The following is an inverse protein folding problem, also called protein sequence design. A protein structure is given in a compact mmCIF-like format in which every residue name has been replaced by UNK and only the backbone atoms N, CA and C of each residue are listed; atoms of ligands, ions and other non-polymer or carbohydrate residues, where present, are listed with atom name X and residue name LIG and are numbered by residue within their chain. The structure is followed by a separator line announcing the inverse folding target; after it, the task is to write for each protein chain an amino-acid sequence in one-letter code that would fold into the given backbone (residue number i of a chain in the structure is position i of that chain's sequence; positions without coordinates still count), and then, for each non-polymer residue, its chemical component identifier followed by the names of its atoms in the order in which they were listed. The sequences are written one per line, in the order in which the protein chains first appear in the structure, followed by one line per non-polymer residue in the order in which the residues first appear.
data_IF_589379500819
#
_entry.id   IF_589379500819
#
_cell.length_a   1.000
_cell.length_b   1.000
_cell.length_c   1.000
_cell.angle_alpha   90.00
_cell.angle_beta   90.00
_cell.angle_gamma   90.00
#
_symmetry.space_group_name_H-M   'P 1'
#
loop_
_entity.id
_entity.type
_entity.pdbx_description
1 polymer ?
#
# COMPACT_ATOMS: atom_id res chain seq x y z
N UNK A 1 -29.25 -12.97 8.80
CA UNK A 1 -28.92 -12.48 8.03
C UNK A 1 -27.86 -13.39 6.34
N UNK A 2 -27.32 -12.71 5.55
CA UNK A 2 -27.14 -13.46 4.51
C UNK A 2 -25.37 -13.29 4.64
N UNK A 3 -24.52 -14.29 4.59
CA UNK A 3 -23.40 -13.71 4.85
C UNK A 3 -23.00 -12.97 3.61
N UNK A 4 -22.19 -12.22 3.96
CA UNK A 4 -21.72 -11.17 2.69
C UNK A 4 -20.36 -11.88 2.35
N UNK A 5 -20.09 -11.55 0.69
CA UNK A 5 -19.35 -11.84 -0.18
C UNK A 5 -17.96 -11.96 0.00
N UNK A 6 -17.57 -10.50 0.62
CA UNK A 6 -15.98 -10.52 1.61
C UNK A 6 -16.09 -11.27 2.88
N UNK A 7 -16.82 -12.22 3.51
CA UNK A 7 -16.82 -12.95 4.64
C UNK A 7 -17.10 -14.73 4.08
N UNK A 8 -17.33 -14.70 2.73
CA UNK A 8 -17.29 -16.07 1.88
C UNK A 8 -15.98 -15.90 1.51
N UNK A 9 -15.63 -15.18 0.79
CA UNK A 9 -14.07 -14.84 0.38
C UNK A 9 -13.20 -15.19 1.65
N UNK A 10 -13.40 -14.11 2.70
CA UNK A 10 -12.54 -14.47 3.81
C UNK A 10 -12.52 -16.25 4.55
N UNK A 11 -13.67 -16.75 4.48
CA UNK A 11 -13.58 -18.54 4.77
C UNK A 11 -13.18 -19.34 3.99
N UNK A 12 -13.19 -19.10 2.40
CA UNK A 12 -12.61 -19.62 1.47
C UNK A 12 -11.03 -19.70 1.46
N UNK A 13 -10.47 -18.35 1.90
CA UNK A 13 -8.68 -18.51 2.45
C UNK A 13 -8.63 -18.73 3.87
N UNK A 14 -9.34 -18.73 4.22
CA UNK A 14 -9.20 -19.43 5.44
C UNK A 14 -8.62 -21.01 5.51
N UNK A 15 -9.60 -21.38 4.73
CA UNK A 15 -9.75 -23.34 4.54
C UNK A 15 -8.76 -23.34 3.44
N UNK A 16 -8.35 -22.46 2.73
CA UNK A 16 -7.17 -22.87 1.53
C UNK A 16 -5.56 -22.44 2.21
N UNK A 17 -5.87 -21.72 2.68
CA UNK A 17 -4.46 -21.02 3.72
C UNK A 17 -4.44 -20.77 5.01
N UNK A 18 -3.48 -21.54 5.40
CA UNK A 18 -3.68 -21.20 7.38
C UNK A 18 -2.87 -19.46 7.51
N UNK A 19 -4.06 -18.88 6.68
CA UNK A 19 -4.28 -17.50 7.20
C UNK A 19 -4.92 -17.00 8.71
N UNK A 20 -4.03 -15.93 9.60
CA UNK A 20 -4.58 -15.45 10.40
C UNK A 20 -5.33 -14.72 10.57
N UNK A 21 -6.13 -13.83 11.32
CA UNK A 21 -7.09 -12.61 11.16
C UNK A 21 -6.37 -11.33 10.54
N UNK A 22 -4.63 -11.66 10.77
CA UNK A 22 -3.99 -9.97 10.17
C UNK A 22 -3.87 -10.36 8.67
N UNK A 23 -3.10 -11.39 8.91
CA UNK A 23 -2.94 -12.51 7.38
C UNK A 23 -4.40 -12.04 6.98
N UNK A 24 -5.43 -11.94 7.17
CA UNK A 24 -6.97 -11.88 6.12
C UNK A 24 -6.88 -10.48 5.81
N UNK A 25 -6.53 -10.04 6.20
CA UNK A 25 -5.96 -7.85 5.94
C UNK A 25 -5.99 -7.58 4.78
N UNK A 26 -4.88 -8.45 3.96
CA UNK A 26 -4.39 -8.59 2.97
C UNK A 26 -5.86 -9.29 1.79
N UNK A 27 -6.42 -10.08 2.53
CA UNK A 27 -7.75 -10.91 1.12
C UNK A 27 -8.91 -9.52 1.32
N UNK A 28 -8.82 -8.38 2.42
CA UNK A 28 -9.60 -7.44 2.52
C UNK A 28 -9.50 -6.45 1.29
N UNK A 29 -7.88 -6.27 1.70
CA UNK A 29 -7.26 -5.37 0.68
C UNK A 29 -7.07 -5.43 -0.85
N UNK A 30 -7.22 -7.04 -1.20
CA UNK A 30 -7.20 -7.41 -2.92
C UNK A 30 -8.73 -7.16 -3.06
N UNK A 31 -9.75 -7.32 -2.18
CA UNK A 31 -11.34 -7.37 -2.53
C UNK A 31 -11.42 -5.44 -2.45
N UNK A 32 -11.26 -5.19 -1.78
CA UNK A 32 -10.97 -3.56 -2.35
C UNK A 32 -10.64 -3.06 -3.24
N UNK A 33 -9.46 -3.51 -3.52
CA UNK A 33 -8.73 -2.61 -4.82
C UNK A 33 -9.68 -2.78 -5.95
N UNK A 34 -10.09 -4.22 -5.60
CA UNK A 34 -11.26 -4.44 -7.16
C UNK A 34 -12.20 -3.32 -6.91
N UNK A 35 -12.96 -3.72 -6.00
CA UNK A 35 -14.49 -3.03 -6.03
C UNK A 35 -14.08 -1.40 -6.05
N UNK A 36 -12.76 -1.11 -5.95
CA UNK A 36 -12.87 0.19 -5.57
C UNK A 36 -12.30 0.66 -7.18
N UNK A 37 -11.74 -0.42 -8.26
CA UNK A 37 -11.63 0.14 -9.29
C UNK A 37 -12.87 -0.55 -10.56
N UNK A 38 -13.31 -1.12 -9.78
CA UNK A 38 -14.58 -1.49 -10.88
C UNK A 38 -15.87 -0.91 -10.75
N UNK A 39 -16.21 -0.29 -9.45
CA UNK A 39 -17.50 0.56 -9.32
C UNK A 39 -17.69 1.62 -10.09
N UNK A 40 -18.43 2.11 -10.81
CA UNK A 40 -18.36 2.73 -12.03
C UNK A 40 -18.88 4.05 -11.69
N UNK A 41 -19.02 4.38 -10.41
CA UNK A 41 -19.24 5.86 -9.21
C UNK A 41 -17.82 6.00 -8.94
N UNK A 42 -16.77 5.35 -8.76
CA UNK A 42 -15.38 5.33 -8.22
C UNK A 42 -14.56 5.58 -9.28
N UNK A 43 -13.91 7.18 -9.55
CA UNK A 43 -13.80 7.30 -10.93
C UNK A 43 -12.43 7.44 -11.25
N UNK A 44 -11.45 7.55 -9.75
CA UNK A 44 -9.95 7.17 -9.72
C UNK A 44 -9.56 6.15 -9.80
N UNK A 45 -8.15 5.82 -10.06
CA UNK A 45 -8.17 4.49 -9.95
C UNK A 45 -7.21 4.13 -8.37
N UNK A 46 -7.38 2.89 -8.00
CA UNK A 46 -6.58 2.75 -6.53
C UNK A 46 -5.53 1.94 -6.94
N UNK A 47 -4.12 2.22 -7.01
CA UNK A 47 -3.38 1.33 -7.01
C UNK A 47 -2.53 0.89 -5.85
N UNK A 48 -2.17 -0.38 -5.78
CA UNK A 48 -1.86 -0.87 -4.83
C UNK A 48 -0.35 -1.79 -4.72
N UNK A 49 0.44 -1.75 -4.03
CA UNK A 49 1.28 -2.60 -3.22
C UNK A 49 1.26 -4.02 -2.43
N UNK A 50 1.00 -4.73 -2.48
CA UNK A 50 1.51 -6.31 -1.45
C UNK A 50 3.23 -6.44 -1.36
N UNK A 51 3.34 -5.88 0.11
CA UNK A 51 5.07 -5.74 0.20
C UNK A 51 4.89 -6.76 1.30
N UNK A 52 5.96 -7.91 1.61
CA UNK A 52 6.64 -8.54 2.44
C UNK A 52 7.82 -9.64 1.88
N UNK A 53 8.61 -10.13 2.36
CA UNK A 53 9.51 -11.31 2.18
C UNK A 53 9.42 -11.97 1.13
N UNK A 54 10.49 -12.34 0.72
CA UNK A 54 9.80 -13.80 -0.22
C UNK A 54 9.36 -15.15 0.39
N UNK A 55 8.52 -15.89 -0.67
CA UNK A 55 7.61 -17.10 0.54
C UNK A 55 6.99 -16.65 1.28
N UNK A 56 6.00 -15.20 1.23
CA UNK A 56 5.07 -15.11 2.24
C UNK A 56 3.78 -15.15 1.52
N UNK A 57 3.56 -16.19 0.62
CA UNK A 57 2.22 -16.53 0.42
C UNK A 57 1.46 -15.03 -0.74
N UNK A 58 2.29 -14.15 -0.40
CA UNK A 58 1.83 -12.84 -1.78
C UNK A 58 1.41 -13.31 -2.91
N UNK A 59 1.74 -14.40 -3.78
CA UNK A 59 1.30 -14.79 -5.34
C UNK A 59 0.31 -15.94 -4.84
N UNK A 60 0.15 -16.68 -3.88
CA UNK A 60 -0.78 -17.45 -3.29
C UNK A 60 -2.54 -16.94 -3.13
N UNK A 61 -1.89 -15.67 -2.78
CA UNK A 61 -2.95 -14.45 -2.42
C UNK A 61 -3.75 -14.18 -3.58
N UNK A 62 -2.86 -13.89 -4.78
CA UNK A 62 -3.53 -13.58 -5.79
C UNK A 62 -3.51 -14.50 -6.80
N UNK A 63 -3.27 -15.58 -6.68
CA UNK A 63 -3.74 -16.72 -8.18
C UNK A 63 -5.05 -16.84 -8.22
N UNK A 64 -5.88 -16.52 -6.76
CA UNK A 64 -7.64 -16.78 -7.20
C UNK A 64 -8.11 -16.34 -8.72
N UNK A 65 -7.52 -15.31 -8.60
CA UNK A 65 -7.81 -14.33 -9.89
C UNK A 65 -7.00 -14.46 -10.97
N UNK A 66 -6.22 -15.61 -11.62
CA UNK A 66 -5.48 -16.00 -12.75
C UNK A 66 -6.96 -16.10 -13.56
N UNK A 67 -6.95 -15.65 -14.76
CA UNK A 67 -7.85 -16.43 -15.52
C UNK A 67 -9.72 -15.90 -15.45
N UNK A 68 -9.52 -14.82 -14.60
CA UNK A 68 -10.49 -14.05 -14.41
C UNK A 68 -10.55 -12.76 -15.41
N UNK A 69 -11.89 -12.49 -16.25
CA UNK A 69 -12.08 -11.55 -17.37
C UNK A 69 -11.51 -9.94 -16.56
N UNK A 70 -11.97 -9.71 -15.77
CA UNK A 70 -11.46 -8.15 -15.12
C UNK A 70 -10.14 -8.27 -14.43
N UNK A 71 -9.50 -9.28 -15.15
CA UNK A 71 -7.88 -9.32 -14.52
C UNK A 71 -6.94 -9.48 -15.67
N UNK A 72 -5.75 -8.62 -15.59
CA UNK A 72 -4.40 -9.07 -16.60
C UNK A 72 -3.67 -9.44 -15.63
N UNK A 73 -2.70 -10.72 -15.81
CA UNK A 73 -1.60 -11.24 -15.39
C UNK A 73 -0.51 -11.00 -15.43
N UNK A 74 0.41 -10.29 -15.39
CA UNK A 74 1.94 -10.01 -16.09
C UNK A 74 3.09 -10.70 -14.95
N UNK A 75 4.43 -11.21 -15.36
CA UNK A 75 5.19 -11.65 -14.35
C UNK A 75 6.61 -10.43 -14.59
N UNK A 76 6.71 -9.85 -15.58
CA UNK A 76 7.42 -9.20 -16.20
C UNK A 76 6.89 -8.14 -17.31
N UNK A 77 7.23 -6.66 -17.44
CA UNK A 77 6.87 -5.90 -18.44
C UNK A 77 8.31 -5.41 -19.10
N UNK A 78 8.89 -5.71 -20.63
CA UNK A 78 9.64 -4.86 -21.23
C UNK A 78 9.09 -3.19 -21.44
N UNK A 79 9.77 -2.56 -21.56
CA UNK A 79 9.92 -0.64 -21.94
C UNK A 79 8.75 -0.59 -22.41
N UNK A 80 8.28 -1.02 -23.69
CA UNK A 80 7.58 -0.69 -24.62
C UNK A 80 6.49 -1.46 -24.62
N UNK A 81 6.10 -2.39 -23.68
CA UNK A 81 5.04 -3.20 -23.64
C UNK A 81 3.53 -2.31 -23.28
N UNK A 82 4.25 -1.76 -22.16
CA UNK A 82 2.30 -0.64 -22.04
C UNK A 82 2.25 -0.11 -23.17
N UNK A 83 2.98 0.89 -23.75
CA UNK A 83 2.80 1.74 -25.01
C UNK A 83 4.16 1.54 -26.00
N UNK A 84 3.79 0.73 -26.76
CA UNK A 84 3.95 -0.18 -28.05
C UNK A 84 4.94 0.95 -28.68
N UNK A 85 4.26 1.78 -29.18
CA UNK A 85 4.43 3.29 -30.45
C UNK A 85 4.81 2.26 -31.91
N UNK A 86 4.22 0.79 -32.06
CA UNK A 86 4.50 0.17 -33.18
C UNK A 86 3.16 -0.55 -33.79
N UNK A 87 2.87 -0.52 -34.55
CA UNK A 87 1.48 -1.20 -35.78
C UNK A 87 2.47 -2.65 -36.37
N UNK A 88 1.75 -3.70 -36.01
CA UNK A 88 2.15 -4.71 -36.91
C UNK A 88 1.14 -4.39 -38.41
N UNK A 89 1.93 -5.23 -39.48
CA UNK A 89 1.56 -5.22 -40.75
C UNK A 89 0.21 -5.20 -41.46
N UNK A 90 -0.90 -5.72 -39.77
CA UNK A 90 -2.19 -5.76 -40.41
C UNK A 90 -3.00 -4.50 -39.24
N UNK A 91 -1.99 -3.46 -38.90
CA UNK A 91 -2.49 -2.27 -37.87
C UNK A 91 -2.70 -2.49 -36.94
N UNK A 92 -2.45 -3.57 -36.12
CA UNK A 92 -2.70 -4.02 -34.79
C UNK A 92 -1.45 -3.35 -34.01
N UNK A 93 -2.30 -2.46 -32.81
CA UNK A 93 -1.35 -1.53 -31.93
C UNK A 93 -1.09 -3.09 -30.59
N UNK A 94 0.04 -3.61 -30.19
CA UNK A 94 0.13 -4.68 -29.22
C UNK A 94 0.27 -3.91 -27.84
N UNK A 95 -0.04 -2.41 -27.99
CA UNK A 95 -0.17 -1.83 -26.78
C UNK A 95 -0.87 -2.78 -25.14
N UNK A 96 0.36 -3.18 -24.20
CA UNK A 96 -0.99 -3.79 -23.34
C UNK A 96 -2.06 -2.80 -22.79
N UNK A 97 -1.68 -1.51 -22.48
CA UNK A 97 -2.50 -0.32 -22.40
C UNK A 97 -3.69 -0.66 -22.74
N UNK A 98 -4.46 -0.84 -23.95
CA UNK A 98 -5.73 -1.10 -24.29
C UNK A 98 -6.17 -2.21 -23.89
N UNK A 99 -5.81 -3.22 -23.51
CA UNK A 99 -6.12 -4.45 -22.69
C UNK A 99 -6.47 -4.64 -21.43
N UNK A 100 -6.19 -3.17 -20.97
CA UNK A 100 -5.88 -2.88 -19.64
C UNK A 100 -7.17 -1.61 -19.16
N UNK A 101 -7.81 -1.40 -19.84
CA UNK A 101 -8.86 -0.32 -19.79
C UNK A 101 -10.01 -1.38 -19.23
N UNK A 102 -11.22 -0.70 -17.87
CA UNK A 102 -11.57 -1.25 -17.05
C UNK A 102 -11.70 -2.35 -16.07
N UNK A 103 -10.24 -2.64 -16.29
CA UNK A 103 -9.63 -4.22 -16.13
C UNK A 103 -8.37 -3.95 -14.81
N UNK A 104 -8.09 -5.37 -14.03
CA UNK A 104 -6.95 -4.68 -13.13
C UNK A 104 -5.91 -5.67 -13.28
N UNK A 105 -4.69 -4.74 -13.58
CA UNK A 105 -3.14 -5.70 -13.42
C UNK A 105 -2.56 -6.30 -12.35
N UNK A 106 -2.75 -6.93 -12.46
CA UNK A 106 -1.66 -7.98 -11.41
C UNK A 106 -0.32 -8.80 -11.54
N UNK A 107 0.42 -7.82 -11.06
CA UNK A 107 1.79 -7.63 -11.55
C UNK A 107 2.32 -8.55 -10.14
N UNK A 108 3.13 -9.98 -10.90
CA UNK A 108 3.28 -11.16 -9.71
C UNK A 108 4.63 -10.88 -8.72
N UNK A 109 5.43 -10.48 -9.42
CA UNK A 109 6.43 -10.11 -8.78
C UNK A 109 7.08 -8.29 -9.45
N UNK A 110 6.88 -7.36 -9.38
CA UNK A 110 7.70 -6.23 -9.69
C UNK A 110 8.79 -5.54 -8.80
N UNK A 111 9.30 -6.79 -8.22
CA UNK A 111 11.04 -6.34 -7.55
C UNK A 111 11.56 -6.53 -8.54
N UNK A 112 11.35 -7.52 -9.63
CA UNK A 112 12.32 -7.95 -10.75
C UNK A 112 12.78 -6.73 -11.06
N UNK A 113 11.54 -6.45 -12.07
CA UNK A 113 11.29 -5.23 -12.66
C UNK A 113 12.26 -3.90 -12.07
N UNK A 114 12.08 -3.66 -11.04
CA UNK A 114 12.67 -2.22 -10.07
C UNK A 114 14.24 -2.65 -10.26
N UNK A 115 14.95 -3.76 -10.61
CA UNK A 115 16.24 -4.22 -9.96
C UNK A 115 16.55 -4.28 -11.38
N UNK A 116 15.98 -4.23 -12.31
CA UNK A 116 16.69 -4.06 -14.12
C UNK A 116 17.37 -2.28 -14.35
N UNK A 117 17.86 -2.32 -15.38
CA UNK A 117 18.48 -1.62 -16.03
C UNK A 117 17.58 0.47 -15.61
N UNK A 118 18.22 1.19 -14.87
CA UNK A 118 17.39 1.95 -14.47
C UNK A 118 16.70 2.88 -15.67
N UNK A 119 17.33 2.82 -16.95
CA UNK A 119 16.94 3.67 -18.01
C UNK A 119 15.50 3.00 -18.13
N UNK A 120 15.43 1.85 -18.54
CA UNK A 120 14.58 0.97 -18.37
C UNK A 120 13.50 1.15 -17.65
N UNK A 121 13.95 0.93 -16.72
CA UNK A 121 13.00 1.27 -14.94
C UNK A 121 12.13 2.50 -15.04
N UNK A 122 13.06 3.68 -15.31
CA UNK A 122 12.59 5.22 -15.29
C UNK A 122 11.32 5.11 -16.45
N UNK A 123 11.61 4.17 -17.62
CA UNK A 123 10.80 4.30 -18.68
C UNK A 123 9.54 3.85 -18.17
N UNK A 124 9.57 2.71 -18.08
CA UNK A 124 8.27 1.93 -17.52
C UNK A 124 7.13 2.57 -16.28
N UNK A 125 8.21 3.66 -15.73
CA UNK A 125 7.35 3.86 -14.22
C UNK A 125 6.86 5.25 -14.65
N UNK A 126 7.68 5.76 -16.01
CA UNK A 126 7.20 7.07 -16.99
C UNK A 126 5.43 6.55 -17.34
N UNK A 127 5.83 5.82 -18.43
CA UNK A 127 4.61 5.64 -18.95
C UNK A 127 3.15 4.48 -18.29
N UNK A 128 3.54 4.05 -17.10
CA UNK A 128 2.81 3.61 -15.77
C UNK A 128 2.35 5.13 -14.89
N UNK A 129 2.99 6.24 -14.74
CA UNK A 129 2.47 7.60 -14.37
C UNK A 129 1.56 8.04 -15.09
N UNK A 130 1.88 8.36 -16.51
CA UNK A 130 0.92 8.73 -17.55
C UNK A 130 -0.31 7.95 -17.78
N UNK A 131 -0.35 6.29 -17.59
CA UNK A 131 -1.58 5.70 -17.59
C UNK A 131 -2.09 5.83 -16.33
N UNK A 132 -1.46 6.22 -15.03
CA UNK A 132 -2.41 6.50 -14.06
C UNK A 132 -3.37 7.77 -13.83
N UNK A 133 -2.89 8.78 -15.06
CA UNK A 133 -3.86 10.12 -14.91
C UNK A 133 -4.91 9.48 -15.98
N UNK A 134 -4.70 8.77 -16.80
CA UNK A 134 -6.03 8.04 -17.45
C UNK A 134 -5.79 8.74 -19.20
N UNK A 135 -4.88 9.67 -19.23
CA UNK A 135 -4.57 9.70 -20.64
C UNK A 135 -2.89 9.29 -20.89
N UNK A 136 -2.73 8.89 -22.29
CA UNK A 136 -1.52 8.69 -22.64
C UNK A 136 -1.19 9.29 -24.09
N UNK A 137 -0.50 9.61 -24.29
CA UNK A 137 -0.11 10.34 -25.88
C UNK A 137 1.74 9.99 -25.65
N UNK A 138 1.87 9.01 -27.15
CA UNK A 138 2.97 8.90 -27.37
C UNK A 138 3.19 9.02 -29.10
N UNK A 139 4.40 10.39 -29.35
CA UNK A 139 4.37 10.45 -30.70
C UNK A 139 5.25 9.27 -30.94
N UNK A 140 5.56 8.61 -32.04
CA UNK A 140 6.39 7.76 -32.83
C UNK A 140 6.71 8.30 -34.09
N UNK A 141 7.80 7.86 -34.76
CA UNK A 141 8.53 8.39 -35.95
C UNK A 141 7.90 7.77 -37.15
N UNK A 142 7.23 6.74 -36.76
CA UNK A 142 6.47 5.84 -37.79
C UNK A 142 5.21 5.79 -38.11
N UNK A 143 4.43 5.42 -36.86
CA UNK A 143 2.74 5.90 -36.88
C UNK A 143 2.27 7.53 -36.33
N UNK A 144 2.82 8.51 -36.53
CA UNK A 144 2.22 9.44 -35.77
C UNK A 144 2.67 9.72 -34.30
N UNK A 145 1.28 10.51 -33.92
CA UNK A 145 0.99 10.47 -32.34
C UNK A 145 -0.08 9.55 -32.15
N UNK A 146 0.15 8.41 -31.22
CA UNK A 146 -1.09 7.26 -30.69
C UNK A 146 -1.43 8.18 -29.18
N UNK A 147 -2.64 8.29 -29.22
CA UNK A 147 -3.35 8.50 -27.82
C UNK A 147 -4.29 7.30 -27.15
N UNK A 148 -4.42 6.97 -25.97
CA UNK A 148 -5.04 6.31 -25.24
C UNK A 148 -5.74 6.78 -24.31
N UNK A 149 -7.02 6.48 -24.05
CA UNK A 149 -7.48 6.59 -23.09
C UNK A 149 -8.32 5.23 -21.99
N UNK A 150 -7.48 5.20 -20.82
CA UNK A 150 -7.50 3.75 -20.61
C UNK A 150 -7.41 4.02 -18.63
N UNK A 151 -9.05 3.37 -18.09
CA UNK A 151 -8.48 3.52 -17.04
C UNK A 151 -8.61 2.07 -16.29
N UNK A 152 -7.40 2.23 -15.67
CA UNK A 152 -7.28 0.70 -14.87
C UNK A 152 -6.99 0.79 -13.51
N UNK A 153 -6.95 -0.59 -12.66
CA UNK A 153 -6.06 -0.69 -11.32
C UNK A 153 -4.84 -1.56 -11.51
N UNK A 154 -3.67 -1.60 -10.49
CA UNK A 154 -2.64 -2.16 -10.45
C UNK A 154 -2.77 -2.76 -8.78
N UNK A 155 -2.24 -4.00 -9.21
CA UNK A 155 -2.12 -4.91 -7.90
C UNK A 155 -0.45 -5.62 -8.31
N UNK A 156 0.46 -4.94 -7.27
CA UNK A 156 1.59 -5.16 -7.57
C UNK A 156 2.49 -6.18 -6.53
N UNK A 157 2.63 -7.40 -6.40
CA UNK A 157 3.77 -7.80 -4.99
C UNK A 157 5.24 -7.41 -5.52
N UNK A 158 5.83 -7.23 -4.38
CA UNK A 158 6.79 -6.71 -4.37
C UNK A 158 7.84 -7.00 -2.88
N UNK A 159 8.92 -6.68 -2.82
CA UNK A 159 9.60 -7.33 -1.91
C UNK A 159 10.02 -6.09 -0.49
N UNK A 160 10.39 -5.42 0.49
CA UNK A 160 10.70 -4.48 0.86
C UNK A 160 11.98 -3.45 -0.04
N UNK A 161 12.66 -4.13 -0.97
CA UNK A 161 13.43 -3.71 -1.77
C UNK A 161 12.52 -2.21 -2.22
N UNK A 162 11.26 -2.07 -2.37
CA UNK A 162 10.17 -0.76 -3.26
C UNK A 162 10.81 0.19 -1.99
N UNK A 163 11.51 -0.32 -0.81
CA UNK A 163 11.10 0.92 -0.08
C UNK A 163 12.77 2.08 -0.08
N UNK A 164 13.58 0.91 -0.14
CA UNK A 164 14.82 1.85 -0.59
C UNK A 164 15.12 2.51 -1.97
N UNK A 165 13.98 2.19 -3.18
CA UNK A 165 13.37 2.55 -4.63
C UNK A 165 12.83 3.79 -4.38
N UNK A 166 11.68 3.83 -3.29
CA UNK A 166 11.29 4.74 -3.78
C UNK A 166 11.54 5.86 -2.50
N UNK A 167 12.75 5.53 -1.56
CA UNK A 167 13.33 6.66 -1.39
C UNK A 167 14.42 7.17 -2.41
N UNK A 168 15.08 6.60 -3.23
CA UNK A 168 15.71 6.93 -4.06
C UNK A 168 15.28 7.40 -5.51
N UNK A 169 13.99 7.04 -6.18
CA UNK A 169 13.09 7.62 -6.84
C UNK A 169 11.59 7.43 -6.67
N UNK A 170 11.10 8.95 -6.50
CA UNK A 170 9.83 9.33 -6.42
C UNK A 170 8.54 9.40 -7.37
N UNK A 171 9.24 8.59 -8.51
CA UNK A 171 8.17 8.67 -9.78
C UNK A 171 6.46 7.63 -9.56
N UNK A 172 6.77 6.68 -9.05
CA UNK A 172 5.79 5.94 -8.51
C UNK A 172 4.57 6.02 -7.35
N UNK A 173 5.80 6.78 -6.11
CA UNK A 173 5.38 6.40 -4.95
C UNK A 173 4.43 6.82 -4.43
N UNK A 174 3.71 7.87 -4.65
CA UNK A 174 2.50 8.69 -4.46
C UNK A 174 1.50 8.35 -5.30
N UNK A 175 1.37 7.59 -6.48
CA UNK A 175 0.42 6.45 -7.21
C UNK A 175 -0.06 5.40 -6.08
N UNK A 176 0.43 4.63 -5.46
CA UNK A 176 0.31 3.41 -4.79
C UNK A 176 0.44 3.33 -3.54
N UNK A 177 -0.70 2.72 -3.05
CA UNK A 177 -0.82 2.73 -1.43
C UNK A 177 -0.44 1.56 -1.20
N UNK A 178 -0.48 0.62 0.06
CA UNK A 178 0.90 -0.29 0.04
C UNK A 178 -0.09 -1.44 1.53
N UNK A 179 0.06 -2.14 1.28
CA UNK A 179 -0.57 -3.44 2.40
C UNK A 179 0.91 -4.17 2.79
N UNK A 180 1.86 -4.45 4.22
CA UNK A 180 2.26 -5.06 3.94
C UNK A 180 2.21 -6.65 4.73
N UNK A 181 2.21 -7.12 4.10
CA UNK A 181 2.10 -8.96 4.92
C UNK A 181 3.15 -9.43 6.29
N UNK A 182 2.80 -9.20 7.19
CA UNK A 182 3.71 -9.24 8.30
C UNK A 182 3.26 -10.72 9.13
N UNK A 183 4.32 -11.33 8.35
CA UNK A 183 4.75 -12.88 9.47
C UNK A 183 5.80 -12.80 10.47
N UNK A 184 6.38 -11.87 10.53
CA UNK A 184 7.62 -11.53 11.45
C UNK A 184 7.52 -11.51 13.10
N UNK A 185 5.92 -11.23 13.46
CA UNK A 185 5.46 -10.99 14.85
C UNK A 185 5.43 -12.45 15.68
N UNK A 186 5.11 -13.50 14.54
CA UNK A 186 5.14 -15.26 14.94
C UNK A 186 5.93 -15.69 15.90
N UNK A 187 5.93 -16.32 16.74
CA UNK A 187 6.59 -17.26 17.46
C UNK A 187 7.49 -18.01 16.42
N UNK A 188 8.52 -18.67 16.83
CA UNK A 188 8.96 -19.99 16.22
C UNK A 188 8.11 -21.48 15.93
N UNK A 189 7.27 -21.25 16.87
CA UNK A 189 6.55 -22.61 17.14
C UNK A 189 5.29 -22.41 15.74
N UNK A 190 4.85 -21.32 16.06
CA UNK A 190 3.68 -21.01 15.04
C UNK A 190 4.63 -20.90 13.68
N UNK A 191 5.34 -20.50 13.39
CA UNK A 191 6.32 -20.59 12.05
C UNK A 191 6.32 -21.73 11.72
N UNK A 192 6.79 -22.78 12.65
CA UNK A 192 6.71 -24.59 12.37
C UNK A 192 5.17 -25.09 11.91
N UNK A 193 4.42 -25.11 12.90
CA UNK A 193 2.87 -24.74 12.68
C UNK A 193 2.38 -24.47 10.90
N UNK A 194 2.77 -23.47 10.74
CA UNK A 194 2.49 -23.26 9.51
C UNK A 194 3.03 -23.90 8.12
N UNK A 195 4.65 -23.95 8.40
CA UNK A 195 4.90 -24.77 7.70
C UNK A 195 4.98 -26.50 7.25
N UNK A 196 4.49 -27.23 8.60
CA UNK A 196 3.57 -28.53 8.72
C UNK A 196 2.44 -28.12 7.92
N UNK A 197 1.77 -27.18 7.87
CA UNK A 197 0.57 -27.12 7.13
C UNK A 197 0.55 -26.83 5.90
N UNK A 198 1.33 -26.41 5.47
CA UNK A 198 2.11 -26.23 3.98
C UNK A 198 2.04 -27.51 2.98
N UNK A 199 2.99 -28.49 4.17
CA UNK A 199 3.74 -29.90 3.89
C UNK A 199 1.86 -30.72 3.69
N UNK A 200 1.23 -30.58 4.86
CA UNK A 200 0.01 -31.41 4.89
C UNK A 200 -0.90 -31.45 3.64
N UNK A 201 -1.10 -30.02 2.76
CA UNK A 201 -1.40 -29.20 1.66
C UNK A 201 -0.88 -29.80 0.28
N UNK A 202 0.31 -30.13 0.86
CA UNK A 202 1.00 -30.34 -0.72
C UNK A 202 0.26 -31.22 -1.66
N UNK A 203 0.01 -32.54 -1.33
CA UNK A 203 -0.64 -33.55 -2.28
C UNK A 203 -2.07 -32.88 -3.18
N UNK A 204 -3.08 -32.31 -2.33
CA UNK A 204 -3.89 -31.60 -2.95
C UNK A 204 -4.19 -29.93 -3.42
N UNK A 205 -2.42 -29.84 -3.55
CA UNK A 205 -2.17 -28.12 -3.88
C UNK A 205 -3.08 -27.97 -5.18
N UNK A 206 -3.09 -28.68 -6.40
CA UNK A 206 -4.11 -28.17 -7.25
C UNK A 206 -5.96 -28.19 -7.01
N UNK A 207 -5.99 -29.36 -6.22
CA UNK A 207 -7.38 -29.00 -5.96
C UNK A 207 -7.65 -28.05 -5.03
N UNK A 208 -6.80 -27.67 -4.35
CA UNK A 208 -7.58 -26.76 -3.34
C UNK A 208 -7.67 -25.45 -3.87
N UNK A 209 -6.06 -25.09 -4.99
CA UNK A 209 -6.24 -23.98 -5.68
C UNK A 209 -7.15 -23.57 -7.13
N UNK A 210 -8.01 -24.82 -7.20
CA UNK A 210 -9.02 -24.78 -8.01
C UNK A 210 -10.20 -24.23 -7.42
N UNK A 211 -10.60 -24.87 -5.81
CA UNK A 211 -11.45 -24.64 -5.45
C UNK A 211 -11.33 -23.40 -4.90
N UNK A 212 -10.34 -22.58 -4.55
CA UNK A 212 -10.34 -21.42 -4.03
C UNK A 212 -10.56 -20.26 -5.20
N UNK A 213 -10.25 -20.13 -6.03
CA UNK A 213 -10.20 -19.59 -7.17
C UNK A 213 -11.83 -19.79 -7.32
N UNK A 214 -12.65 -20.83 -7.70
CA UNK A 214 -13.98 -20.92 -7.86
C UNK A 214 -14.97 -20.09 -7.07
N UNK A 215 -14.59 -19.99 -5.66
CA UNK A 215 -15.34 -19.56 -4.88
C UNK A 215 -14.92 -18.28 -4.74
N UNK A 216 -14.09 -18.11 -5.15
CA UNK A 216 -13.25 -16.36 -4.85
C UNK A 216 -14.19 -15.73 -6.07
N UNK A 217 -13.74 -16.24 -7.19
CA UNK A 217 -14.70 -15.48 -8.66
C UNK A 217 -15.96 -15.29 -8.68
N UNK A 218 -16.79 -16.48 -8.21
CA UNK A 218 -18.19 -16.26 -7.67
C UNK A 218 -18.45 -15.18 -6.70
N UNK A 219 -18.12 -14.99 -6.23
CA UNK A 219 -17.70 -14.00 -5.30
C UNK A 219 -17.86 -12.51 -5.89
N UNK A 220 -16.71 -12.16 -6.40
CA UNK A 220 -16.38 -11.26 -7.27
C UNK A 220 -17.45 -11.10 -8.16
N UNK A 221 -18.57 -11.68 -8.64
CA UNK A 221 -19.64 -11.43 -9.91
C UNK A 221 -20.82 -10.96 -8.71
N UNK A 222 -20.80 -11.70 -7.66
CA UNK A 222 -22.40 -11.26 -6.53
C UNK A 222 -21.57 -9.67 -6.07
N UNK A 223 -19.85 -8.99 -5.79
CA UNK A 223 -20.57 -8.28 -5.74
C UNK A 223 -20.31 -7.14 -6.32
N UNK A 224 -20.79 -7.20 -8.25
CA UNK A 224 -20.10 -6.48 -9.09
C UNK A 224 -21.93 -6.34 -9.48
N UNK A 225 -22.61 -7.37 -9.10
CA UNK A 225 -24.18 -6.88 -9.25
C UNK A 225 -24.84 -6.23 -8.36
N UNK A 226 -24.04 -6.34 -7.01
CA UNK A 226 -24.24 -4.51 -6.01
C UNK A 226 -24.37 -3.26 -6.69
N UNK A 227 -23.01 -3.31 -7.84
CA UNK A 227 -22.88 -1.77 -8.24
C UNK A 227 -24.23 -1.28 -9.25
N UNK A 228 -25.15 -1.98 -9.88
CA UNK A 228 -26.10 -1.05 -10.45
C UNK A 228 -27.57 -0.98 -10.11
N UNK A 229 -27.31 -1.70 -8.60
CA UNK A 229 -28.69 -1.27 -7.74
C UNK A 229 -28.58 -0.34 -6.56
N UNK A 230 -26.95 -0.84 -5.75
CA UNK A 230 -27.31 0.13 -4.59
C UNK A 230 -26.57 1.63 -4.76
N UNK A 231 -26.98 2.21 -4.20
CA UNK A 231 -26.44 3.69 -4.01
C UNK A 231 -25.03 3.15 -3.23
N UNK A 232 -24.06 4.35 -3.13
CA UNK A 232 -22.46 4.40 -2.35
C UNK A 232 -23.20 4.82 -0.77
N UNK A 233 -22.05 3.83 -0.17
CA UNK A 233 -22.26 4.02 1.08
C UNK A 233 -22.16 5.37 1.87
N UNK A 234 -22.74 5.72 2.40
CA UNK A 234 -22.62 7.01 3.03
C UNK A 234 -21.10 6.98 4.17
N UNK A 235 -21.02 8.13 4.65
CA UNK A 235 -19.56 8.35 5.13
C UNK A 235 -20.15 9.66 6.18
N UNK A 236 -20.38 9.87 6.96
CA UNK A 236 -20.15 11.15 8.46
C UNK A 236 -19.35 12.18 7.78
N UNK A 237 -19.43 13.15 7.88
CA UNK A 237 -18.75 14.88 8.42
C UNK A 237 -17.60 14.19 8.96
N UNK A 238 -17.96 13.94 10.64
CA UNK A 238 -16.22 13.87 11.57
C UNK A 238 -15.94 12.77 10.09
N UNK A 239 -15.98 11.49 10.18
CA UNK A 239 -15.18 10.66 9.33
C UNK A 239 -14.49 11.11 8.00
N UNK A 240 -15.33 11.84 7.39
CA UNK A 240 -14.34 12.62 6.03
C UNK A 240 -13.40 13.20 6.16
N UNK A 241 -13.56 14.43 7.49
CA UNK A 241 -12.31 15.17 8.08
C UNK A 241 -11.20 14.38 8.58
N UNK A 242 -11.51 13.18 8.99
CA UNK A 242 -10.60 12.21 9.44
C UNK A 242 -9.96 12.12 8.42
N UNK A 243 -10.44 10.96 7.11
CA UNK A 243 -9.77 10.62 6.34
C UNK A 243 -8.87 11.97 5.73
N UNK A 244 -9.15 13.17 5.65
CA UNK A 244 -8.39 14.17 4.77
C UNK A 244 -7.26 14.83 6.13
N UNK A 245 -7.38 14.79 7.15
CA UNK A 245 -6.02 14.81 7.84
C UNK A 245 -5.38 13.79 8.06
N UNK A 246 -5.85 12.38 7.81
CA UNK A 246 -4.90 11.30 7.08
C UNK A 246 -4.53 11.35 6.38
N UNK A 247 -5.04 11.72 4.94
CA UNK A 247 -4.42 12.24 3.69
C UNK A 247 -3.33 13.01 4.18
N UNK A 248 -3.88 14.22 4.10
CA UNK A 248 -2.92 14.86 4.04
C UNK A 248 -1.21 14.69 5.42
N UNK A 249 -1.94 13.95 6.47
CA UNK A 249 -0.32 13.66 7.03
C UNK A 249 0.28 12.82 6.07
N UNK A 250 -0.10 11.49 5.89
CA UNK A 250 0.38 11.05 4.87
C UNK A 250 1.15 11.03 3.91
N UNK A 251 0.77 12.69 2.98
CA UNK A 251 1.49 13.22 2.13
C UNK A 251 2.61 13.73 2.58
N UNK A 252 2.42 14.61 3.74
CA UNK A 252 3.75 15.14 4.66
C UNK A 252 4.61 14.11 4.80
N UNK A 253 4.07 12.71 5.38
CA UNK A 253 5.26 11.93 5.90
C UNK A 253 5.57 11.19 4.87
N UNK A 254 5.25 11.30 3.38
CA UNK A 254 5.93 10.77 2.31
C UNK A 254 6.96 11.52 1.51
N UNK A 255 6.93 12.89 1.67
CA UNK A 255 7.33 13.55 1.40
C UNK A 255 8.93 13.76 1.25
N UNK A 256 9.55 13.67 0.02
CA UNK A 256 11.17 13.16 0.41
C UNK A 256 11.74 14.50 -0.35
N UNK A 257 12.52 15.62 0.18
CA UNK A 257 12.90 16.61 -0.82
C UNK A 257 13.93 16.39 -1.56
N UNK A 258 13.93 16.54 -3.17
CA UNK A 258 14.66 16.63 -4.01
C UNK A 258 15.96 17.74 -3.95
N UNK A 259 16.88 16.64 -3.97
CA UNK A 259 18.37 17.68 -3.66
C UNK A 259 18.52 19.42 -4.62
N UNK A 260 18.36 20.01 -3.48
CA UNK A 260 18.66 21.43 -4.47
C UNK A 260 16.77 22.12 -4.97
N UNK A 261 15.96 21.39 -4.47
CA UNK A 261 14.88 21.76 -4.58
C UNK A 261 14.09 22.08 -3.28
N UNK A 262 12.58 22.95 -3.35
CA UNK A 262 12.24 23.56 -1.93
C UNK A 262 11.30 22.35 -2.01
N UNK A 263 10.97 21.97 -0.65
CA UNK A 263 10.44 21.03 0.08
C UNK A 263 8.61 21.37 -0.59
N UNK A 264 8.03 20.92 -1.02
CA UNK A 264 6.80 21.36 -1.31
C UNK A 264 6.07 19.81 -1.06
N UNK A 265 5.08 19.84 -0.20
CA UNK A 265 4.37 18.71 0.45
C UNK A 265 3.23 18.38 -0.66
N UNK A 266 2.87 17.37 -1.44
CA UNK A 266 1.32 17.15 -2.35
C UNK A 266 0.62 17.21 -1.44
N UNK A 267 -0.75 17.96 -2.24
CA UNK A 267 -1.65 18.41 -1.70
C UNK A 267 -2.61 17.35 -0.93
N UNK A 268 -2.38 15.83 -0.97
CA UNK A 268 -3.09 15.27 -0.90
C UNK A 268 -4.30 15.02 -0.92
N UNK A 269 -4.33 15.54 -2.05
CA UNK A 269 -5.66 15.06 -2.69
C UNK A 269 -6.21 13.46 -3.44
N UNK A 270 -5.00 13.44 -4.07
CA UNK A 270 -5.06 12.11 -4.56
C UNK A 270 -5.26 10.97 -3.70
N UNK A 271 -4.46 11.56 -2.46
CA UNK A 271 -4.48 10.00 -1.56
C UNK A 271 -5.87 9.95 -0.47
N UNK A 272 -6.75 11.42 -0.16
CA UNK A 272 -8.37 11.03 0.06
C UNK A 272 -8.88 10.36 -0.83
N UNK A 273 -8.93 10.73 -2.13
CA UNK A 273 -9.66 10.09 -2.77
C UNK A 273 -9.20 8.31 -3.26
N UNK A 274 -7.94 7.95 -3.09
CA UNK A 274 -7.56 6.28 -2.58
C UNK A 274 -8.02 5.78 -1.62
N UNK A 275 -7.87 6.78 0.03
CA UNK A 275 -8.26 6.07 0.61
C UNK A 275 -9.62 6.06 1.13
N UNK A 276 -10.32 6.60 0.58
CA UNK A 276 -12.06 6.86 0.44
C UNK A 276 -12.50 5.98 -0.28
N UNK A 277 -11.94 5.47 -1.66
CA UNK A 277 -12.37 4.49 -2.27
C UNK A 277 -12.38 3.27 -1.84
N UNK A 278 -10.88 2.75 -1.40
CA UNK A 278 -10.15 1.77 -0.98
C UNK A 278 -11.19 1.59 0.62
N UNK A 279 -11.76 2.65 1.30
CA UNK A 279 -12.60 2.01 2.46
C UNK A 279 -13.96 1.79 1.90
N UNK A 280 -14.70 2.68 1.15
CA UNK A 280 -15.77 2.45 0.42
C UNK A 280 -15.71 1.02 -0.62
N UNK A 281 -14.69 0.48 -1.15
CA UNK A 281 -14.65 -0.83 -1.68
C UNK A 281 -14.92 -1.86 -0.68
N UNK A 282 -14.24 -1.77 0.46
CA UNK A 282 -14.47 -2.55 1.82
C UNK A 282 -15.61 -2.73 1.94
N UNK A 283 -16.27 -1.75 2.23
CA UNK A 283 -18.08 -1.43 2.78
C UNK A 283 -18.67 -2.48 1.93
N UNK A 284 -18.46 -1.56 0.40
CA UNK A 284 -19.60 -2.46 -0.77
C UNK A 284 -19.49 -3.66 -0.85
N UNK A 285 -18.47 -4.32 -0.81
CA UNK A 285 -17.88 -6.08 -0.87
C UNK A 285 -18.00 -6.73 0.35
N UNK A 286 -18.54 -6.20 1.60
CA UNK A 286 -19.20 -6.40 2.52
C UNK A 286 -20.78 -6.15 2.69
N UNK A 287 -21.49 -5.44 1.73
CA UNK A 287 -23.15 -5.47 1.77
C UNK A 287 -23.15 -4.87 2.71
N UNK A 288 -22.28 -3.51 3.33
CA UNK A 288 -22.97 -2.78 4.09
C UNK A 288 -23.23 -1.33 3.50
N UNK A 289 -23.92 -0.23 4.06
CA UNK A 289 -24.49 0.62 3.58
C UNK A 289 -23.72 2.44 4.16
N UNK A 290 -22.66 2.35 5.49
CA UNK A 290 -22.27 2.77 5.55
C UNK A 290 -21.03 2.78 6.39
N UNK A 291 -20.20 3.67 6.39
CA UNK A 291 -18.49 3.79 7.14
C UNK A 291 -18.59 3.39 8.56
N UNK A 292 -17.66 2.51 9.23
CA UNK A 292 -17.80 2.03 10.76
C UNK A 292 -16.24 2.24 11.16
N UNK A 293 -16.02 2.45 12.63
CA UNK A 293 -14.73 2.21 13.02
C UNK A 293 -14.06 1.38 12.24
N UNK A 294 -14.19 0.21 12.52
CA UNK A 294 -13.85 -0.88 11.17
C UNK A 294 -12.95 -0.62 10.04
N UNK A 295 -13.74 0.30 9.17
CA UNK A 295 -13.58 0.78 8.05
C UNK A 295 -12.01 1.80 8.15
N UNK A 296 -12.21 2.52 9.20
CA UNK A 296 -11.40 3.30 9.71
C UNK A 296 -10.08 3.06 9.85
N UNK A 297 -10.36 1.86 10.68
CA UNK A 297 -9.18 0.85 10.91
C UNK A 297 -8.27 0.01 9.83
N UNK A 298 -8.82 -0.18 9.14
CA UNK A 298 -8.58 -0.68 8.43
C UNK A 298 -7.61 0.22 6.74
N UNK A 299 -8.10 1.28 6.93
CA UNK A 299 -7.31 3.04 5.86
C UNK A 299 -6.46 2.80 6.80
N UNK A 300 -6.37 2.82 7.92
CA UNK A 300 -5.19 3.72 8.87
C UNK A 300 -4.01 2.45 9.02
N UNK A 301 -4.22 0.64 8.60
CA UNK A 301 -3.44 0.14 8.56
C UNK A 301 -2.81 0.13 7.26
N UNK A 302 -3.30 0.40 5.95
CA UNK A 302 -2.87 0.59 4.48
C UNK A 302 -2.24 2.43 4.65
N UNK A 303 -2.64 3.39 5.10
CA UNK A 303 -1.40 4.28 5.61
C UNK A 303 -0.24 3.98 6.44
N UNK A 304 -0.40 3.42 7.67
CA UNK A 304 0.59 2.53 7.74
C UNK A 304 1.52 1.99 7.31
N UNK A 305 1.47 1.03 6.78
CA UNK A 305 1.98 0.33 5.67
C UNK A 305 2.30 1.30 4.68
N UNK A 306 1.88 2.16 3.80
CA UNK A 306 2.35 2.88 2.93
C UNK A 306 3.45 3.85 3.51
N UNK A 307 3.68 3.69 4.70
CA UNK A 307 5.13 4.44 5.16
C UNK A 307 6.30 3.45 5.13
N UNK A 308 7.52 3.85 4.88
CA UNK A 308 8.68 3.05 5.12
C UNK A 308 8.59 2.58 6.27
N UNK A 309 9.58 1.15 7.15
CA UNK A 309 9.79 1.21 7.89
C UNK A 309 10.36 2.00 8.95
N UNK A 310 11.31 2.49 8.10
CA UNK A 310 12.13 3.72 9.02
C UNK A 310 11.77 4.90 9.61
N UNK A 311 10.64 5.52 8.37
CA UNK A 311 9.79 6.48 8.88
C UNK A 311 9.03 6.16 9.98
N UNK A 312 8.09 5.02 9.56
CA UNK A 312 7.16 4.52 10.83
C UNK A 312 8.37 4.33 12.06
N UNK A 313 9.03 3.91 12.05
CA UNK A 313 9.54 3.77 13.69
C UNK A 313 9.93 4.69 14.27
N UNK A 314 10.61 5.35 13.70
CA UNK A 314 11.25 7.14 13.96
C UNK A 314 9.34 7.71 14.24
N UNK A 315 8.53 7.60 13.71
CA UNK A 315 7.39 8.44 13.96
C UNK A 315 6.56 7.31 15.29
N UNK A 316 6.94 6.98 15.65
CA UNK A 316 6.49 5.27 16.81
C UNK A 316 7.13 5.85 17.82
N UNK A 317 8.63 5.81 17.69
CA UNK A 317 9.42 6.14 18.75
C UNK A 317 9.29 7.48 19.64
N UNK A 318 8.90 8.70 18.58
CA UNK A 318 8.59 10.04 19.21
C UNK A 318 7.57 10.23 19.65
N UNK A 319 6.34 9.47 19.17
CA UNK A 319 4.89 9.57 19.48
C UNK A 319 4.85 8.55 20.93
N UNK A 320 5.55 8.04 21.48
CA UNK A 320 5.58 7.10 23.04
C UNK A 320 4.11 7.23 23.72
N UNK A 321 4.09 8.53 24.17
CA UNK A 321 2.75 9.25 25.01
C UNK A 321 2.06 10.20 24.28
N UNK A 322 0.93 10.27 24.16
CA UNK A 322 0.52 11.24 23.52
C UNK A 322 0.43 12.82 24.08
N UNK A 323 0.62 12.54 25.21
CA UNK A 323 1.07 13.72 26.24
C UNK A 323 2.65 14.59 26.47
N UNK A 324 3.36 13.30 26.31
CA UNK A 324 4.70 13.90 26.18
C UNK A 324 5.58 14.61 25.15
N UNK A 325 6.36 15.30 25.75
CA UNK A 325 7.07 16.25 24.81
C UNK A 325 8.72 15.41 24.85
N UNK A 326 8.84 14.41 23.84
CA UNK A 326 9.83 13.59 24.56
C UNK A 326 11.00 13.69 22.74
N UNK A 327 12.04 13.98 23.49
CA UNK A 327 13.24 14.54 22.42
C UNK A 327 14.59 13.56 22.64
N UNK A 328 15.05 13.35 21.63
CA UNK A 328 16.12 12.44 21.39
C UNK A 328 17.33 12.93 20.62
N UNK A 329 17.99 12.63 21.12
CA UNK A 329 19.57 12.55 20.12
C UNK A 329 19.34 11.34 19.01
N UNK A 330 20.22 11.92 17.96
CA UNK A 330 19.83 11.09 16.84
C UNK A 330 20.56 9.73 17.28
N UNK A 331 21.59 9.30 17.66
CA UNK A 331 22.15 8.47 18.60
C UNK A 331 21.43 8.00 19.12
N UNK A 332 20.60 8.26 19.97
CA UNK A 332 19.54 7.56 21.14
C UNK A 332 18.48 7.05 19.76
N UNK A 333 17.68 7.91 19.05
CA UNK A 333 17.11 7.40 17.52
C UNK A 333 17.76 6.03 17.20
N UNK A 334 18.85 6.42 16.87
CA UNK A 334 19.42 5.33 16.03
C UNK A 334 19.47 3.82 16.81
N UNK A 335 19.73 3.60 17.87
CA UNK A 335 19.59 2.46 19.17
C UNK A 335 18.03 2.35 19.08
N UNK A 336 17.31 3.14 19.42
CA UNK A 336 15.92 3.01 19.67
C UNK A 336 15.49 2.12 18.62
N UNK A 337 15.32 2.51 17.62
CA UNK A 337 14.60 1.89 16.17
C UNK A 337 16.03 1.20 15.49
N UNK A 338 16.91 0.74 15.91
CA UNK A 338 17.63 -0.18 16.00
C UNK A 338 18.07 0.18 13.84
N UNK A 339 18.60 1.15 13.75
CA UNK A 339 18.85 2.07 12.34
C UNK A 339 20.28 2.04 12.55
N UNK A 340 20.72 2.03 11.63
CA UNK A 340 22.23 3.07 11.26
C UNK A 340 22.28 4.75 11.38
N UNK A 341 22.97 5.77 12.19
CA UNK A 341 23.00 6.90 12.53
C UNK A 341 22.73 7.64 10.95
N UNK A 342 23.77 7.23 10.56
CA UNK A 342 24.06 7.75 8.61
C UNK A 342 22.03 7.50 7.84
N UNK A 343 21.66 6.31 7.96
CA UNK A 343 20.76 5.87 6.96
C UNK A 343 19.39 7.27 7.97
N UNK A 344 19.08 7.23 9.18
CA UNK A 344 18.71 8.16 10.04
C UNK A 344 18.60 9.36 9.86
N UNK A 345 19.98 9.95 10.17
CA UNK A 345 19.95 11.77 9.43
C UNK A 345 19.43 12.17 8.09
N UNK A 346 19.51 11.50 6.89
CA UNK A 346 18.66 11.57 6.16
C UNK A 346 17.30 11.91 6.38
N UNK A 347 16.93 11.10 7.17
CA UNK A 347 15.10 11.03 7.11
C UNK A 347 14.75 12.20 8.58
N UNK A 348 15.53 12.21 9.16
CA UNK A 348 15.73 13.41 10.29
C UNK A 348 15.70 15.01 9.33
N UNK A 349 16.66 14.70 8.22
CA UNK A 349 16.78 16.24 7.89
C UNK A 349 15.45 16.60 6.96
N UNK A 350 15.36 15.28 6.20
CA UNK A 350 13.76 15.29 5.27
C UNK A 350 12.82 15.81 6.29
N UNK A 351 12.53 15.45 7.60
CA UNK A 351 11.01 15.65 8.58
C UNK A 351 11.61 17.15 9.23
N UNK A 352 13.00 17.72 9.54
CA UNK A 352 12.66 18.75 9.46
C UNK A 352 12.61 19.79 8.73
N UNK A 353 12.67 19.90 7.46
CA UNK A 353 12.56 20.69 5.91
C UNK A 353 10.82 20.53 5.88
N UNK A 354 10.26 19.51 6.79
CA UNK A 354 9.07 19.33 6.62
C UNK A 354 7.91 19.69 7.36
N UNK A 355 8.63 20.31 8.53
CA UNK A 355 8.34 20.46 9.74
C UNK A 355 7.76 19.34 10.61
N UNK A 356 7.53 18.38 10.36
CA UNK A 356 7.33 16.97 11.30
C UNK A 356 7.94 17.04 12.37
N UNK A 357 9.42 17.15 12.75
CA UNK A 357 10.22 17.43 13.55
C UNK A 357 10.63 18.42 13.67
N UNK A 358 11.08 18.98 15.15
CA UNK A 358 11.64 20.46 15.65
C UNK A 358 13.15 19.85 16.19
N UNK A 359 14.00 20.86 16.33
CA UNK A 359 15.37 21.03 16.76
C UNK A 359 15.06 21.29 18.24
N UNK A 360 15.51 21.06 19.41
CA UNK A 360 16.39 21.62 20.07
C UNK A 360 17.79 21.68 20.38
N UNK A 361 17.78 22.75 21.02
CA UNK A 361 19.38 22.38 21.57
C UNK A 361 19.85 22.19 22.67
N UNK A 362 20.28 21.21 23.73
CA UNK A 362 21.43 21.27 24.54
C UNK A 362 22.04 22.28 24.78
N UNK A 363 22.10 23.45 25.70
CA UNK A 363 23.60 24.19 26.22
C UNK A 363 24.38 23.88 26.62
N UNK A 364 24.68 22.68 26.83
CA UNK A 364 26.10 22.06 27.92
C UNK A 364 26.97 20.77 26.81
N UNK A 365 26.10 20.46 25.36
CA UNK A 365 26.60 19.21 24.96
C UNK A 365 26.11 19.46 23.26
N UNK A 366 26.85 19.78 22.22
CA UNK A 366 26.83 19.86 21.08
C UNK A 366 25.83 18.60 20.26
N UNK A 367 25.30 18.39 21.36
CA UNK A 367 24.24 17.29 20.96
C UNK A 367 22.47 17.89 20.38
N UNK A 368 22.40 18.04 18.76
CA UNK A 368 21.13 18.14 18.70
C UNK A 368 19.65 17.02 19.16
N UNK A 369 18.80 17.58 19.74
CA UNK A 369 17.40 16.43 20.28
C UNK A 369 16.88 16.92 19.17
N UNK A 370 15.66 16.07 19.06
CA UNK A 370 14.47 16.11 17.91
C UNK A 370 13.76 15.39 18.58
N UNK A 371 12.67 16.62 18.23
CA UNK A 371 11.18 16.02 18.92
C UNK A 371 9.98 15.79 17.70
N UNK A 372 8.97 15.54 18.14
CA UNK A 372 7.26 15.71 16.96
C UNK A 372 7.26 17.29 17.11
N UNK A 373 6.68 17.80 16.33
CA UNK A 373 6.23 19.39 16.19
C UNK A 373 5.15 18.87 16.97
N UNK A 374 4.33 20.51 17.18
CA UNK A 374 3.18 20.33 17.98
C UNK A 374 2.30 20.17 16.94
N UNK A 375 2.24 20.47 16.05
CA UNK A 375 0.43 20.59 14.89
C UNK A 375 0.73 19.06 14.39
N UNK A 376 1.87 18.12 14.57
CA UNK A 376 2.33 16.64 13.60
C UNK A 376 1.45 15.83 14.93
N UNK A 377 1.85 16.34 16.16
CA UNK A 377 1.49 15.47 17.64
C UNK A 377 -0.18 16.12 17.64
N UNK A 378 -0.35 16.74 17.63
CA UNK A 378 -2.17 17.35 17.51
C UNK A 378 -2.82 16.53 16.04
N UNK A 379 -2.42 16.38 15.16
CA UNK A 379 -2.62 15.66 14.38
C UNK A 379 -2.58 14.33 14.19
N UNK A 380 -1.99 13.46 14.98
CA UNK A 380 -1.15 12.21 15.05
C UNK A 380 -2.46 11.49 16.15
N UNK A 381 -2.74 12.18 17.55
CA UNK A 381 -3.77 12.03 18.23
C UNK A 381 -5.50 12.29 17.79
N UNK A 382 -5.28 13.29 16.87
CA UNK A 382 -6.74 13.40 16.10
C UNK A 382 -7.27 12.09 15.02
N UNK A 383 -5.93 11.92 14.59
CA UNK A 383 -6.22 10.93 13.71
C UNK A 383 -6.16 9.21 14.00
N UNK A 384 -5.55 8.99 15.30
CA UNK A 384 -5.49 7.95 15.92
C UNK A 384 -4.49 6.58 14.97
N UNK A 385 -3.67 7.19 14.35
CA UNK A 385 -2.50 6.72 13.76
C UNK A 385 -1.75 5.62 14.12
N UNK A 386 -1.32 5.90 15.77
CA UNK A 386 -0.27 5.46 16.53
C UNK A 386 -0.84 4.95 17.61
N UNK A 387 -2.46 5.40 17.80
CA UNK A 387 -3.18 4.53 18.93
C UNK A 387 -3.10 3.14 19.07
N UNK A 388 -2.80 2.43 20.00
CA UNK A 388 -2.94 0.55 20.18
C UNK A 388 -4.71 0.61 19.58
N UNK A 389 -4.63 -0.39 18.41
CA UNK A 389 -5.83 -0.52 17.78
C UNK A 389 -5.65 -1.78 17.12
N UNK A 390 -6.92 -1.90 16.10
CA UNK A 390 -6.46 -3.58 15.76
C UNK A 390 -5.40 -3.38 14.05
N UNK A 391 -5.49 -2.14 13.82
CA UNK A 391 -4.98 -1.34 12.82
C UNK A 391 -3.04 -1.18 13.20
N UNK A 392 -2.88 -1.41 14.00
CA UNK A 392 -1.52 -1.90 14.87
C UNK A 392 -1.42 -3.14 14.54
N UNK A 393 -0.30 -3.95 14.47
CA UNK A 393 -0.11 -5.03 15.10
C UNK A 393 0.97 -4.52 16.55
N UNK A 394 0.40 -5.46 17.50
CA UNK A 394 1.27 -5.16 18.80
C UNK A 394 2.92 -4.32 18.91
N UNK A 395 2.90 -3.60 18.98
CA UNK A 395 4.46 -3.17 19.00
C UNK A 395 5.03 -3.96 20.34
N UNK A 396 5.91 -4.96 19.53
CA UNK A 396 6.99 -5.59 20.52
C UNK A 396 7.72 -4.24 21.20
N UNK A 397 7.42 -4.60 22.72
CA UNK A 397 7.74 -2.98 23.38
C UNK A 397 9.06 -2.62 23.28
N UNK A 398 9.55 -1.68 22.28
CA UNK A 398 10.86 -1.44 22.44
C UNK A 398 11.60 -1.50 23.57
N UNK A 399 12.52 -2.87 23.46
CA UNK A 399 12.49 -2.93 25.50
C UNK A 399 13.79 -1.82 25.49
N UNK A 400 13.81 -1.24 26.83
CA UNK A 400 14.42 -0.05 27.12
C UNK A 400 15.52 -0.46 27.08
N UNK A 401 16.56 -0.38 27.00
CA UNK A 401 17.99 -1.01 27.30
C UNK A 401 17.95 -0.65 28.81
N UNK A 402 18.69 -1.66 29.44
CA UNK A 402 18.35 -1.32 30.88
C UNK A 402 19.75 -0.35 31.17
N UNK A 403 20.21 -0.03 30.52
CA UNK A 403 21.40 1.71 31.02
C UNK A 403 21.04 2.46 30.84
N UNK A 404 19.47 2.81 30.60
CA UNK A 404 18.88 4.43 31.01
C UNK A 404 18.35 5.23 31.44
N UNK A 405 18.69 3.97 33.15
CA UNK A 405 18.11 4.79 34.74
C UNK A 405 19.53 5.13 35.52
N UNK A 406 20.36 5.62 34.99
CA UNK A 406 21.20 6.52 35.81
C UNK A 406 21.82 8.17 34.83
#
# INVERSE_FOLDING_TARGET
MAESALSLIRSAYMEALTLDTDDLMVVDYIISLYTANKHPKLTEPVWGYIIGPPSTSKTECLRPYMGHKDYIFISNMTENALLSGYEDAEGNDPSLIKLLDGKLLIWKDMTAMLQDNPTKVSKICGDLRDAYDGHCAKPSGRSGLRSYVSKFGVIAAVTDYIDAYNESNQQLGERFVSFRTCRVTKSFNDQVDFLMSISTKFATKTLWRAQLAGKVQAQLLTIKQTFLTDPLPTIDTDTDRQLARIALLLSTLRTSPIKGSPVEAESGARLMQQLTSLGLGRIIADNRKSWTGSDTSFVLRVVIDTLSPIRRRLLMALYQKPQSNISYTINQLATLIRTPPASLAAIISQFMHTAILVESRRNTTNNNTYALSANIRTVLNETGLFIPGPHLPNPRPLSTPAAMQE
#
